data_IF_960043430287
#
_entry.id   IF_960043430287
#
_cell.length_a   1.000
_cell.length_b   1.000
_cell.length_c   1.000
_cell.angle_alpha   90.00
_cell.angle_beta   90.00
_cell.angle_gamma   90.00
#
_symmetry.space_group_name_H-M   'P 1'
#
loop_
_entity.id
_entity.type
_entity.pdbx_description
1 polymer ?
#
# COMPACT_ATOMS: atom_id res chain seq x y z
N UNK A 1 1.60 -2.61 -18.61
CA UNK A 1 1.15 -2.89 -16.65
C UNK A 1 1.50 -4.17 -17.03
N UNK A 2 2.31 -4.71 -16.12
CA UNK A 2 2.67 -5.95 -15.59
C UNK A 2 1.14 -5.96 -14.97
N UNK A 3 0.94 -7.81 -15.31
CA UNK A 3 -0.14 -8.96 -14.65
C UNK A 3 -0.56 -8.43 -13.02
N UNK A 4 0.99 -8.63 -12.48
CA UNK A 4 1.03 -7.74 -10.43
C UNK A 4 0.46 -6.75 -10.51
N UNK A 5 0.97 -5.27 -11.65
CA UNK A 5 1.16 -4.34 -11.20
C UNK A 5 -0.57 -4.17 -11.34
N UNK A 6 -1.48 -5.08 -12.32
CA UNK A 6 -2.98 -4.60 -12.75
C UNK A 6 -3.76 -5.24 -11.03
N UNK A 7 -2.96 -6.56 -10.72
CA UNK A 7 -3.58 -7.41 -9.58
C UNK A 7 -3.65 -6.77 -8.27
N UNK A 8 -2.47 -5.61 -8.25
CA UNK A 8 -2.11 -4.80 -6.99
C UNK A 8 -3.08 -3.44 -6.93
N UNK A 9 -3.71 -3.03 -7.95
CA UNK A 9 -4.53 -2.16 -8.30
C UNK A 9 -6.00 -2.07 -8.02
N UNK A 10 -6.01 -3.67 -8.43
CA UNK A 10 -7.49 -4.07 -8.06
C UNK A 10 -7.87 -4.54 -6.62
N UNK A 11 -6.62 -4.60 -6.00
CA UNK A 11 -6.49 -5.16 -4.38
C UNK A 11 -6.75 -4.16 -3.50
N UNK A 12 -6.00 -3.08 -3.93
CA UNK A 12 -5.45 -1.64 -3.51
C UNK A 12 -6.88 -0.90 -3.77
N UNK A 13 -7.39 -0.51 -4.93
CA UNK A 13 -8.40 0.74 -4.69
C UNK A 13 -9.78 0.22 -3.53
N UNK A 14 -10.38 -0.73 -3.29
CA UNK A 14 -11.34 -1.03 -2.78
C UNK A 14 -10.95 -0.43 -1.12
N UNK A 15 -9.42 -1.19 -0.70
CA UNK A 15 -9.08 -0.92 0.19
C UNK A 15 -8.72 0.87 0.87
N UNK A 16 -8.46 1.61 -0.50
CA UNK A 16 -8.44 3.31 -0.43
C UNK A 16 -9.52 3.58 -0.45
N UNK A 17 -11.10 3.40 -0.87
CA UNK A 17 -12.12 4.01 -1.17
C UNK A 17 -12.92 3.64 0.35
N UNK A 18 -12.74 2.36 1.09
CA UNK A 18 -13.17 1.86 2.11
C UNK A 18 -13.40 2.81 3.38
N UNK A 19 -11.36 2.88 3.52
CA UNK A 19 -11.18 4.07 4.34
C UNK A 19 -11.46 5.57 3.85
N UNK A 20 -11.92 5.75 2.97
CA UNK A 20 -12.05 7.30 2.80
C UNK A 20 -13.51 7.60 3.17
N UNK A 21 -14.24 6.37 3.27
CA UNK A 21 -15.70 6.33 3.60
C UNK A 21 -16.09 5.77 4.70
N UNK A 22 -15.30 5.02 5.92
CA UNK A 22 -15.29 4.34 7.25
C UNK A 22 -14.25 5.30 8.02
N UNK A 23 -13.35 5.60 7.58
CA UNK A 23 -12.29 6.07 8.74
C UNK A 23 -12.12 5.08 9.60
N UNK A 24 -12.44 3.73 9.38
CA UNK A 24 -12.18 2.88 10.31
C UNK A 24 -10.73 1.76 10.00
N UNK A 25 -10.55 1.21 11.15
CA UNK A 25 -9.06 0.10 11.43
C UNK A 25 -9.13 -0.93 10.48
N UNK A 26 -10.29 -1.38 9.76
CA UNK A 26 -10.59 -2.34 9.17
C UNK A 26 -10.14 -1.65 7.26
N UNK A 27 -9.93 -0.63 7.08
CA UNK A 27 -9.32 -0.12 5.79
C UNK A 27 -7.97 -0.55 6.00
N UNK A 28 -7.35 0.23 7.49
CA UNK A 28 -6.07 0.02 7.86
C UNK A 28 -5.39 -1.19 8.03
N UNK A 29 -5.91 -2.40 8.22
CA UNK A 29 -5.39 -3.35 8.49
C UNK A 29 -5.27 -4.35 6.77
N UNK A 30 -6.11 -3.93 6.14
CA UNK A 30 -6.39 -4.18 4.71
C UNK A 30 -5.24 -3.74 3.58
N UNK A 31 -4.61 -2.63 4.40
CA UNK A 31 -3.62 -1.88 3.61
C UNK A 31 -2.17 -2.73 4.35
N UNK A 32 -2.56 -2.78 5.79
CA UNK A 32 -1.45 -3.48 5.96
C UNK A 32 -0.56 -4.88 5.87
N UNK A 33 -1.92 -5.57 5.64
CA UNK A 33 -2.19 -7.07 4.91
C UNK A 33 -1.48 -6.97 3.41
N UNK A 34 -2.07 -5.80 2.59
CA UNK A 34 -1.47 -6.17 1.49
C UNK A 34 -0.02 -5.19 1.23
N UNK A 35 0.91 -4.71 2.42
CA UNK A 35 2.09 -4.62 1.78
C UNK A 35 2.42 -5.10 2.64
N UNK A 36 2.22 -6.99 3.28
CA UNK A 36 2.80 -7.62 3.63
C UNK A 36 2.98 -8.42 2.14
N UNK A 37 1.67 -8.57 1.71
CA UNK A 37 1.67 -9.16 0.52
C UNK A 37 2.32 -9.01 -0.61
N UNK A 38 2.75 -7.71 -0.74
CA UNK A 38 3.35 -7.01 -1.74
C UNK A 38 5.16 -7.53 -1.96
N UNK A 39 5.41 -7.79 -0.55
CA UNK A 39 7.02 -8.47 -0.52
C UNK A 39 6.74 -9.95 -1.23
N UNK A 40 5.74 -10.87 -0.61
CA UNK A 40 5.50 -11.90 -1.31
C UNK A 40 5.25 -12.14 -3.02
N UNK A 41 5.04 -11.26 -3.53
CA UNK A 41 4.66 -11.47 -5.05
C UNK A 41 5.47 -10.55 -5.30
N UNK A 42 6.45 -10.23 -4.61
CA UNK A 42 7.59 -9.47 -5.19
C UNK A 42 7.66 -8.45 -6.05
N UNK A 43 6.21 -7.60 -5.67
CA UNK A 43 6.64 -5.98 -5.67
C UNK A 43 7.64 -5.39 -5.10
N UNK A 44 7.65 -4.09 -6.02
CA UNK A 44 8.88 -3.32 -4.89
C UNK A 44 8.18 -2.14 -4.53
N UNK A 45 8.62 -1.53 -3.86
CA UNK A 45 8.25 0.19 -3.02
C UNK A 45 7.58 0.71 -4.29
N UNK A 46 8.27 1.32 -5.23
CA UNK A 46 8.04 1.86 -6.56
C UNK A 46 6.91 1.82 -6.90
N UNK A 47 6.39 0.31 -7.10
CA UNK A 47 5.04 -0.27 -7.68
C UNK A 47 3.68 0.33 -6.75
N UNK A 48 3.99 0.08 -5.44
CA UNK A 48 3.22 0.64 -4.32
C UNK A 48 2.85 1.86 -4.31
N UNK A 49 4.07 3.03 -4.45
CA UNK A 49 4.04 4.12 -4.56
C UNK A 49 3.32 4.74 -5.99
N UNK A 50 3.13 3.95 -7.18
CA UNK A 50 2.70 4.18 -8.26
C UNK A 50 1.28 4.27 -8.03
N UNK A 51 0.92 2.64 -7.99
CA UNK A 51 -1.05 2.08 -7.69
C UNK A 51 -1.27 2.96 -6.68
N UNK A 52 -0.73 3.63 -5.60
CA UNK A 52 -1.40 4.46 -4.63
C UNK A 52 -1.57 5.87 -5.48
N UNK A 53 -0.34 6.50 -5.88
CA UNK A 53 -0.58 7.95 -6.76
C UNK A 53 -1.82 8.03 -7.85
N UNK A 54 -1.73 6.71 -8.67
CA UNK A 54 -3.00 6.57 -9.59
C UNK A 54 -4.34 6.84 -9.03
N UNK A 55 -4.61 6.01 -7.97
CA UNK A 55 -5.82 5.92 -7.19
C UNK A 55 -6.05 6.97 -6.69
N UNK A 56 -4.72 7.72 -6.19
CA UNK A 56 -4.98 8.85 -5.67
C UNK A 56 -5.56 9.77 -6.49
N UNK A 57 -4.77 10.18 -7.34
CA UNK A 57 -5.40 11.26 -8.74
C UNK A 57 -6.42 11.15 -9.57
N UNK A 58 -7.44 9.58 -9.37
CA UNK A 58 -8.38 9.16 -9.93
C UNK A 58 -9.54 9.89 -9.14
N UNK A 59 -9.13 9.74 -8.15
CA UNK A 59 -10.49 10.03 -6.55
C UNK A 59 -10.30 11.61 -5.95
N UNK A 60 -9.16 11.83 -6.45
CA UNK A 60 -8.95 13.81 -6.47
C UNK A 60 -9.90 14.38 -7.55
N UNK A 61 -9.55 13.69 -8.60
CA UNK A 61 -10.34 13.81 -9.63
C UNK A 61 -11.60 14.33 -9.68
N UNK A 62 -12.31 13.53 -8.97
CA UNK A 62 -13.62 13.25 -8.60
C UNK A 62 -14.38 14.18 -7.63
N UNK A 63 -13.61 14.99 -7.22
CA UNK A 63 -14.47 16.24 -5.83
C UNK A 63 -14.43 17.10 -6.61
N UNK A 64 -15.14 17.87 -5.95
CA UNK A 64 -15.69 19.20 -6.49
C UNK A 64 -14.91 20.77 -5.73
N UNK A 65 -14.67 20.31 -4.57
CA UNK A 65 -14.45 21.55 -3.38
C UNK A 65 -12.78 21.06 -3.09
N UNK A 66 -11.70 21.91 -2.50
CA UNK A 66 -11.30 22.21 -1.53
C UNK A 66 -11.19 21.22 -0.67
N UNK A 67 -11.64 21.84 0.53
CA UNK A 67 -12.05 20.53 1.33
C UNK A 67 -12.38 18.87 1.42
N UNK A 68 -12.97 18.78 0.43
CA UNK A 68 -12.94 17.26 -0.14
C UNK A 68 -11.65 16.60 -0.61
N UNK A 69 -10.85 17.79 -1.34
CA UNK A 69 -9.73 17.13 -1.95
C UNK A 69 -8.50 16.63 -0.41
N UNK A 70 -8.80 17.87 0.61
CA UNK A 70 -8.20 18.05 1.86
C UNK A 70 -8.49 16.46 2.29
N UNK A 71 -9.87 16.32 2.43
CA UNK A 71 -9.94 15.11 3.17
C UNK A 71 -9.75 13.78 2.34
N UNK A 72 -9.76 13.31 0.95
CA UNK A 72 -8.69 12.58 0.53
C UNK A 72 -7.38 12.64 0.31
N UNK A 73 -7.09 13.91 0.35
CA UNK A 73 -5.34 13.83 0.68
C UNK A 73 -4.92 13.02 1.95
N UNK A 74 -5.58 13.45 3.06
CA UNK A 74 -5.56 13.28 4.38
C UNK A 74 -5.50 11.68 4.95
N UNK A 75 -7.22 11.02 4.05
CA UNK A 75 -7.13 9.53 3.99
C UNK A 75 -6.13 8.70 3.10
N UNK A 76 -5.25 9.24 1.83
CA UNK A 76 -4.60 8.59 1.28
C UNK A 76 -3.44 8.51 1.96
N UNK A 77 -2.62 9.83 2.53
CA UNK A 77 -1.51 9.59 3.56
C UNK A 77 -1.66 8.40 4.29
N UNK A 78 -2.75 8.47 5.28
CA UNK A 78 -2.83 7.01 5.97
C UNK A 78 -2.67 5.93 5.82
N UNK A 79 -3.71 5.51 4.34
CA UNK A 79 -3.40 4.16 3.84
C UNK A 79 -1.86 3.95 3.33
N UNK A 80 -1.40 5.15 2.62
CA UNK A 80 -0.19 4.88 2.23
C UNK A 80 0.49 4.71 3.61
N UNK A 81 0.73 5.32 4.66
CA UNK A 81 1.59 4.78 5.32
C UNK A 81 1.84 3.64 6.42
N UNK A 82 0.52 3.32 6.62
CA UNK A 82 0.64 2.09 6.56
C UNK A 82 0.99 0.93 5.87
N UNK A 83 0.49 0.73 4.53
CA UNK A 83 0.91 0.07 3.25
C UNK A 83 2.26 0.00 3.44
N UNK A 84 3.05 1.08 3.35
CA UNK A 84 4.83 1.17 3.63
C UNK A 84 5.28 0.69 5.01
N UNK A 85 4.62 1.08 6.03
CA UNK A 85 5.39 0.59 6.95
C UNK A 85 5.26 -0.86 7.20
N UNK A 86 4.21 -1.59 6.83
CA UNK A 86 3.92 -3.08 6.68
C UNK A 86 4.89 -3.71 5.71
N UNK A 87 5.08 -2.95 4.24
CA UNK A 87 6.02 -3.37 3.48
C UNK A 87 7.32 -3.69 4.30
N UNK A 88 7.88 -2.28 4.25
CA UNK A 88 9.22 -2.15 5.14
C UNK A 88 9.26 -3.24 6.05
N UNK A 89 8.55 -3.32 6.99
CA UNK A 89 9.11 -4.48 8.14
C UNK A 89 8.93 -5.69 7.62
N UNK A 90 8.22 -6.24 6.98
CA UNK A 90 8.31 -7.21 5.93
C UNK A 90 9.37 -7.49 5.37
N UNK A 91 9.67 -6.69 4.52
CA UNK A 91 10.97 -6.47 3.72
C UNK A 91 12.36 -6.73 4.67
N UNK A 92 12.34 -5.87 5.72
CA UNK A 92 13.61 -6.10 6.72
C UNK A 92 13.37 -7.67 7.30
N UNK A 93 12.42 -8.55 7.46
CA UNK A 93 12.22 -9.28 8.02
C UNK A 93 12.36 -10.57 7.34
N UNK A 94 12.54 -10.57 5.89
CA UNK A 94 13.03 -11.60 4.82
C UNK A 94 14.72 -11.16 4.30
N UNK A 95 15.40 -10.07 4.52
CA UNK A 95 16.36 -9.67 4.76
C UNK A 95 17.17 -10.64 5.62
N UNK A 96 17.04 -10.01 6.91
CA UNK A 96 17.46 -10.92 8.50
C UNK A 96 17.56 -12.25 8.65
N UNK A 97 16.24 -12.93 7.78
CA UNK A 97 16.26 -14.64 7.65
C UNK A 97 17.37 -15.07 6.39
N UNK A 98 17.65 -14.05 5.37
CA UNK A 98 18.42 -14.54 4.62
C UNK A 98 19.66 -14.26 4.61
N UNK A 99 20.34 -13.10 5.22
CA UNK A 99 21.63 -13.03 5.88
C UNK A 99 21.93 -14.12 7.25
N UNK A 100 21.04 -14.40 8.09
CA UNK A 100 20.82 -15.32 9.01
C UNK A 100 21.67 -16.54 8.29
N UNK A 101 20.65 -17.32 7.51
CA UNK A 101 20.94 -18.25 6.88
C UNK A 101 22.21 -18.05 6.21
N UNK A 102 22.45 -17.10 5.25
CA UNK A 102 24.18 -17.32 4.50
C UNK A 102 25.24 -17.37 5.61
N UNK A 103 25.48 -16.99 7.37
CA UNK A 103 26.33 -16.59 8.10
C UNK A 103 26.26 -18.10 9.13
N UNK A 104 25.02 -18.84 9.04
CA UNK A 104 25.25 -20.28 9.74
C UNK A 104 25.52 -21.50 8.59
N UNK A 105 26.10 -21.32 7.45
CA UNK A 105 26.55 -22.17 6.32
C UNK A 105 28.10 -22.12 5.92
N UNK A 106 29.10 -21.53 6.77
CA UNK A 106 30.36 -21.31 6.65
C UNK A 106 30.86 -21.91 7.95
#
# INVERSE_FOLDING_TARGET
MSAELVRLRRDYTPVFLKFLTTRDETGLRAAYELGREAVRRSLGLVDLLRVHNETYLEVVGTVTTVEEAREVAAAASTVLMELVAAFDMTQRGFMDVTLHRADGAR
#
